data_IF_536402644268
#
_entry.id   IF_536402644268
#
_cell.length_a   1.000
_cell.length_b   1.000
_cell.length_c   1.000
_cell.angle_alpha   90.00
_cell.angle_beta   90.00
_cell.angle_gamma   90.00
#
_symmetry.space_group_name_H-M   'P 1'
#
loop_
_entity.id
_entity.type
_entity.pdbx_description
1 polymer ?
#
# COMPACT_ATOMS: atom_id res chain seq x y z
N UNK A 1 -46.05 -5.50 -25.91
CA UNK A 1 -45.96 -4.28 -26.51
C UNK A 1 -47.61 -3.53 -25.85
N UNK A 2 -48.08 -2.38 -25.37
CA UNK A 2 -49.04 -1.75 -25.06
C UNK A 2 -49.56 -1.55 -23.70
N UNK A 3 -49.01 -1.33 -23.15
CA UNK A 3 -48.99 -1.14 -21.47
C UNK A 3 -48.81 0.40 -21.46
N UNK A 4 -48.23 1.15 -22.24
CA UNK A 4 -47.75 2.71 -22.45
C UNK A 4 -48.66 3.53 -23.50
N UNK A 5 -49.16 2.65 -23.90
CA UNK A 5 -49.90 3.99 -24.82
C UNK A 5 -51.59 4.02 -24.44
N UNK A 6 -51.70 3.43 -23.51
CA UNK A 6 -53.56 3.98 -22.89
C UNK A 6 -53.10 4.84 -21.45
N UNK A 7 -52.19 4.53 -21.14
CA UNK A 7 -51.84 5.68 -20.04
C UNK A 7 -52.01 7.71 -20.23
N UNK A 8 -51.33 7.33 -21.57
CA UNK A 8 -51.32 8.51 -22.39
C UNK A 8 -52.87 9.47 -22.83
N UNK A 9 -53.66 9.21 -22.57
CA UNK A 9 -55.07 9.77 -23.11
C UNK A 9 -55.90 9.61 -21.92
N UNK A 10 -55.23 9.68 -20.53
CA UNK A 10 -56.09 10.21 -19.13
C UNK A 10 -55.75 11.57 -18.77
N UNK A 11 -55.68 12.45 -19.57
CA UNK A 11 -55.42 14.08 -19.36
C UNK A 11 -56.17 14.14 -20.58
N UNK A 12 -57.56 14.62 -20.41
CA UNK A 12 -58.04 16.02 -20.66
C UNK A 12 -59.86 16.00 -20.66
N UNK A 13 -60.43 16.23 -20.19
CA UNK A 13 -61.99 16.80 -20.15
C UNK A 13 -62.66 15.80 -19.40
N UNK A 14 -63.59 16.83 -18.44
CA UNK A 14 -65.18 17.08 -17.64
C UNK A 14 -65.44 15.67 -17.01
N UNK A 15 -65.84 16.24 -15.45
CA UNK A 15 -66.56 15.56 -14.82
C UNK A 15 -68.04 14.54 -15.37
N UNK A 16 -68.14 13.19 -14.73
CA UNK A 16 -69.33 12.72 -14.39
C UNK A 16 -69.08 10.96 -15.22
N UNK A 17 -67.76 10.62 -14.44
CA UNK A 17 -67.91 8.94 -14.63
C UNK A 17 -66.57 8.56 -13.15
N UNK A 18 -67.00 9.09 -12.09
CA UNK A 18 -66.32 8.86 -10.95
C UNK A 18 -66.57 7.56 -10.16
N UNK A 19 -67.37 6.31 -10.84
CA UNK A 19 -67.74 5.04 -10.04
C UNK A 19 -67.36 3.97 -10.75
N UNK A 20 -67.05 3.72 -11.94
CA UNK A 20 -67.31 2.88 -12.72
C UNK A 20 -65.46 1.89 -13.19
N UNK A 21 -64.97 3.27 -13.46
CA UNK A 21 -63.00 2.67 -13.86
C UNK A 21 -62.81 2.48 -12.40
N UNK A 22 -63.22 2.92 -10.98
CA UNK A 22 -62.22 2.38 -9.71
C UNK A 22 -61.84 0.82 -9.54
N UNK A 23 -63.39 0.04 -9.78
CA UNK A 23 -63.34 -1.19 -9.96
C UNK A 23 -62.50 -1.53 -10.91
N UNK A 24 -62.67 -1.18 -11.86
CA UNK A 24 -61.87 -2.14 -13.26
C UNK A 24 -60.00 -1.90 -12.80
N UNK A 25 -59.69 -0.88 -12.73
CA UNK A 25 -58.62 -0.37 -12.27
C UNK A 25 -58.22 -0.98 -11.01
N UNK A 26 -58.78 -1.53 -10.10
CA UNK A 26 -58.38 -2.06 -8.98
C UNK A 26 -58.19 -3.56 -9.11
N UNK A 27 -58.88 -4.24 -10.12
CA UNK A 27 -58.49 -5.69 -10.45
C UNK A 27 -57.49 -5.69 -11.34
N UNK A 28 -57.28 -4.21 -11.82
CA UNK A 28 -55.77 -4.58 -12.48
C UNK A 28 -54.71 -4.52 -11.57
N UNK A 29 -54.65 -3.77 -10.90
CA UNK A 29 -53.73 -4.12 -9.65
C UNK A 29 -53.99 -5.03 -8.59
N UNK A 30 -54.62 -5.71 -8.81
CA UNK A 30 -54.40 -7.05 -8.10
C UNK A 30 -54.23 -8.44 -8.98
N UNK A 31 -54.50 -8.50 -10.07
CA UNK A 31 -54.01 -9.25 -10.85
C UNK A 31 -52.58 -9.01 -11.36
N UNK A 32 -51.85 -7.71 -11.10
CA UNK A 32 -50.59 -7.44 -11.36
C UNK A 32 -50.00 -7.29 -9.86
N UNK A 33 -49.92 -8.30 -9.27
CA UNK A 33 -49.26 -8.67 -8.29
C UNK A 33 -47.97 -8.17 -7.94
N UNK A 34 -47.26 -7.80 -7.24
CA UNK A 34 -45.98 -6.92 -6.88
C UNK A 34 -45.27 -7.68 -7.87
N UNK A 35 -44.76 -7.25 -8.93
CA UNK A 35 -44.32 -7.70 -10.38
C UNK A 35 -42.93 -7.12 -9.64
N UNK A 36 -41.53 -8.04 -9.22
CA UNK A 36 -40.52 -7.68 -8.70
C UNK A 36 -39.95 -6.82 -10.14
N UNK A 37 -39.33 -5.80 -9.32
CA UNK A 37 -38.37 -5.18 -10.49
C UNK A 37 -37.32 -6.09 -11.02
N UNK A 38 -36.93 -6.01 -12.65
CA UNK A 38 -36.17 -6.62 -12.86
C UNK A 38 -34.92 -5.83 -11.99
N UNK A 39 -33.58 -6.48 -12.01
CA UNK A 39 -32.66 -5.64 -11.06
C UNK A 39 -30.94 -7.08 -11.55
N UNK A 40 -29.97 -6.16 -11.74
CA UNK A 40 -28.90 -6.88 -11.61
C UNK A 40 -28.18 -6.27 -10.46
N UNK A 41 -27.19 -7.18 -9.70
CA UNK A 41 -26.08 -6.05 -9.09
C UNK A 41 -25.31 -7.38 -8.88
N UNK A 42 -23.98 -7.13 -9.13
CA UNK A 42 -22.72 -7.23 -8.60
C UNK A 42 -22.37 -7.72 -6.96
N UNK A 43 -21.87 -8.96 -6.63
CA UNK A 43 -21.91 -9.28 -5.36
C UNK A 43 -20.54 -9.77 -4.90
N UNK A 44 -19.91 -9.67 -6.07
CA UNK A 44 -18.25 -9.49 -5.69
C UNK A 44 -17.48 -9.14 -7.57
N UNK A 45 -16.48 -8.49 -7.57
CA UNK A 45 -15.75 -7.59 -6.31
C UNK A 45 -17.01 -6.79 -5.68
N UNK A 46 -16.90 -6.09 -4.14
CA UNK A 46 -17.54 -5.28 -3.81
C UNK A 46 -16.94 -3.80 -4.23
N UNK A 47 -17.95 -2.86 -4.07
CA UNK A 47 -17.54 -1.56 -4.49
C UNK A 47 -16.60 -0.78 -3.57
N UNK A 48 -15.48 -0.56 -4.00
CA UNK A 48 -13.99 0.13 -3.41
C UNK A 48 -13.33 -1.65 -2.59
N UNK A 49 -13.39 -2.08 -3.61
CA UNK A 49 -12.20 -3.21 -3.24
C UNK A 49 -11.44 -3.18 -3.51
N UNK A 50 -9.98 -3.36 -2.95
CA UNK A 50 -8.78 -3.88 -3.18
C UNK A 50 -8.37 -5.20 -3.90
N UNK A 51 -7.71 -5.42 -5.03
CA UNK A 51 -7.83 -6.36 -5.39
C UNK A 51 -6.33 -6.79 -5.93
N UNK A 52 -5.77 -7.80 -5.32
CA UNK A 52 -4.33 -8.24 -5.71
C UNK A 52 -3.73 -8.62 -7.02
N UNK A 53 -4.50 -8.92 -7.76
CA UNK A 53 -4.42 -9.83 -9.09
C UNK A 53 -5.60 -8.91 -10.00
N UNK A 54 -5.19 -8.33 -11.56
CA UNK A 54 -5.54 -8.55 -12.55
C UNK A 54 -6.68 -9.87 -13.08
N UNK A 55 -6.34 -10.40 -12.74
CA UNK A 55 -7.40 -12.16 -13.00
C UNK A 55 -8.48 -11.99 -11.76
N UNK A 56 -9.28 -12.30 -11.92
CA UNK A 56 -10.25 -11.87 -10.66
C UNK A 56 -11.87 -12.74 -11.51
N UNK A 57 -13.02 -12.81 -10.95
CA UNK A 57 -14.25 -12.78 -11.58
C UNK A 57 -15.73 -12.42 -11.02
N UNK A 58 -16.30 -11.16 -11.96
CA UNK A 58 -17.30 -11.08 -11.33
C UNK A 58 -18.74 -12.04 -11.07
N UNK A 59 -18.42 -12.05 -9.76
CA UNK A 59 -20.14 -12.15 -9.20
C UNK A 59 -21.21 -11.81 -9.37
N UNK A 60 -22.41 -11.55 -9.83
CA UNK A 60 -23.78 -10.91 -10.03
C UNK A 60 -25.00 -12.04 -9.50
N UNK A 61 -26.09 -11.22 -9.06
CA UNK A 61 -27.06 -11.57 -9.26
C UNK A 61 -28.47 -11.02 -10.37
N UNK A 62 -28.94 -11.63 -10.47
CA UNK A 62 -30.34 -10.85 -11.68
C UNK A 62 -31.70 -11.23 -10.47
N UNK A 63 -32.53 -10.57 -10.47
CA UNK A 63 -34.09 -10.97 -10.51
C UNK A 63 -35.25 -10.26 -11.47
N UNK A 64 -35.77 -11.75 -11.67
CA UNK A 64 -36.82 -11.58 -12.14
C UNK A 64 -36.55 -11.41 -14.10
N UNK A 65 -35.19 -12.57 -14.43
CA UNK A 65 -34.22 -12.04 -15.81
C UNK A 65 -33.70 -13.19 -16.26
N UNK A 66 -34.18 -14.08 -17.51
CA UNK A 66 -33.59 -15.20 -17.91
C UNK A 66 -32.44 -14.75 -18.83
N UNK A 67 -31.69 -15.52 -18.37
CA UNK A 67 -30.62 -15.19 -19.55
C UNK A 67 -30.34 -15.93 -20.41
N UNK A 68 -30.02 -15.62 -22.06
CA UNK A 68 -29.69 -16.96 -22.96
C UNK A 68 -29.08 -15.74 -23.97
N UNK A 69 -29.71 -16.46 -25.45
CA UNK A 69 -28.50 -16.01 -26.44
C UNK A 69 -29.01 -14.97 -27.53
N UNK A 70 -28.30 -14.55 -28.17
CA UNK A 70 -28.63 -12.76 -29.11
C UNK A 70 -29.53 -13.49 -29.66
N UNK A 71 -30.97 -12.96 -29.73
CA UNK A 71 -31.86 -14.04 -30.87
C UNK A 71 -32.78 -14.81 -30.47
N UNK A 72 -32.49 -15.15 -28.70
CA UNK A 72 -33.68 -16.00 -28.24
C UNK A 72 -34.99 -15.52 -28.28
N UNK A 73 -35.55 -16.96 -28.19
CA UNK A 73 -37.25 -16.52 -28.06
C UNK A 73 -38.13 -16.58 -26.99
N UNK A 74 -37.31 -17.79 -25.84
CA UNK A 74 -37.57 -17.71 -24.80
C UNK A 74 -36.69 -17.56 -23.44
N UNK A 75 -36.23 -16.52 -24.04
CA UNK A 75 -35.23 -15.48 -22.50
C UNK A 75 -35.52 -14.05 -22.86
N UNK A 76 -35.26 -13.52 -22.07
CA UNK A 76 -35.21 -11.77 -21.64
C UNK A 76 -34.07 -10.89 -22.37
N UNK A 77 -32.90 -11.50 -22.50
CA UNK A 77 -32.10 -11.50 -23.16
C UNK A 77 -30.72 -11.44 -22.79
N UNK A 78 -29.05 -10.49 -22.40
CA UNK A 78 -28.16 -11.08 -21.74
C UNK A 78 -27.21 -9.88 -21.01
N UNK A 79 -26.19 -10.16 -20.91
CA UNK A 79 -25.35 -9.00 -19.94
C UNK A 79 -24.41 -8.30 -20.95
N UNK A 80 -24.30 -6.97 -20.93
CA UNK A 80 -22.78 -6.10 -21.31
C UNK A 80 -22.18 -5.97 -20.26
N UNK A 81 -20.59 -6.16 -20.47
CA UNK A 81 -19.82 -6.21 -19.74
C UNK A 81 -18.75 -4.85 -19.66
N UNK A 82 -18.75 -3.51 -19.21
CA UNK A 82 -17.88 -2.93 -19.15
C UNK A 82 -16.24 -2.66 -18.37
N UNK A 83 -15.63 -2.32 -18.60
CA UNK A 83 -14.38 -1.92 -17.81
C UNK A 83 -13.77 -0.15 -18.12
N UNK A 84 -14.36 0.58 -17.48
CA UNK A 84 -13.89 1.98 -17.47
C UNK A 84 -14.72 2.70 -18.17
N UNK A 85 -15.89 2.54 -18.76
CA UNK A 85 -16.91 2.74 -19.58
C UNK A 85 -16.68 2.24 -20.75
N UNK A 86 -15.51 1.21 -21.16
CA UNK A 86 -15.52 0.85 -22.53
C UNK A 86 -15.90 -0.54 -22.26
N UNK A 87 -16.20 -1.15 -23.72
CA UNK A 87 -16.08 -2.43 -23.45
C UNK A 87 -15.11 -3.07 -23.42
N UNK A 88 -15.40 -4.46 -22.24
CA UNK A 88 -14.75 -5.44 -21.66
C UNK A 88 -13.38 -6.28 -22.84
N UNK A 89 -12.31 -5.68 -22.78
CA UNK A 89 -11.76 -6.62 -23.22
C UNK A 89 -10.76 -7.22 -22.73
N UNK A 90 -10.50 -7.62 -21.32
CA UNK A 90 -10.36 -8.55 -20.12
C UNK A 90 -10.81 -9.76 -20.09
N UNK A 91 -12.12 -10.04 -20.77
CA UNK A 91 -13.03 -10.93 -20.90
C UNK A 91 -14.00 -11.33 -22.30
N UNK A 92 -15.28 -12.11 -21.45
CA UNK A 92 -16.39 -11.97 -22.24
C UNK A 92 -17.26 -10.30 -22.01
N UNK A 93 -17.02 -9.85 -23.30
CA UNK A 93 -18.47 -8.28 -23.08
C UNK A 93 -19.74 -8.76 -23.19
N UNK A 94 -20.25 -10.14 -23.60
CA UNK A 94 -21.35 -10.81 -24.01
C UNK A 94 -21.68 -11.41 -23.18
N UNK A 95 -22.49 -11.91 -22.08
CA UNK A 95 -22.72 -13.09 -21.40
C UNK A 95 -23.85 -13.81 -21.70
N UNK A 96 -24.42 -14.88 -21.91
CA UNK A 96 -24.93 -15.46 -22.03
C UNK A 96 -25.23 -16.86 -21.72
N UNK A 97 -24.75 -17.00 -20.44
CA UNK A 97 -25.14 -17.83 -19.43
C UNK A 97 -24.61 -17.28 -18.03
N UNK A 98 -25.51 -17.93 -17.06
CA UNK A 98 -25.50 -17.81 -15.73
C UNK A 98 -24.50 -18.32 -15.39
N UNK A 99 -23.52 -17.59 -13.83
CA UNK A 99 -21.80 -18.36 -13.72
C UNK A 99 -21.65 -16.67 -13.69
N UNK A 100 -20.27 -16.91 -12.41
CA UNK A 100 -19.26 -15.94 -12.58
C UNK A 100 -18.43 -15.86 -13.74
N UNK A 101 -18.05 -14.30 -14.27
CA UNK A 101 -17.58 -13.33 -15.30
C UNK A 101 -16.18 -13.33 -14.91
N UNK A 102 -15.41 -14.59 -15.48
CA UNK A 102 -14.10 -13.90 -15.52
C UNK A 102 -13.19 -12.84 -16.48
N UNK A 103 -12.67 -12.35 -15.34
CA UNK A 103 -11.76 -11.28 -16.23
C UNK A 103 -10.02 -11.61 -15.89
N UNK A 104 -9.44 -11.26 -16.98
CA UNK A 104 -7.94 -11.72 -16.87
C UNK A 104 -6.93 -10.60 -17.40
N UNK A 105 -6.06 -10.12 -16.87
CA UNK A 105 -5.41 -9.06 -17.27
C UNK A 105 -5.57 -7.81 -17.24
N UNK A 106 -6.79 -7.46 -16.47
CA UNK A 106 -6.79 -6.04 -16.10
C UNK A 106 -5.52 -5.27 -15.48
N UNK A 107 -5.21 -4.52 -15.93
CA UNK A 107 -3.94 -3.29 -15.32
C UNK A 107 -3.80 -2.93 -14.24
N UNK A 108 -2.92 -2.77 -12.99
CA UNK A 108 -2.95 -2.43 -12.46
C UNK A 108 -3.64 -0.64 -12.22
N UNK A 109 -3.97 -0.14 -10.99
CA UNK A 109 -4.93 0.97 -11.13
C UNK A 109 -6.34 1.10 -11.01
N UNK A 110 -6.92 2.15 -10.24
CA UNK A 110 -8.56 2.09 -10.33
C UNK A 110 -9.09 1.69 -11.50
N UNK A 111 -10.05 1.49 -11.32
CA UNK A 111 -11.03 0.88 -12.91
C UNK A 111 -12.58 0.58 -12.01
N UNK A 112 -13.46 0.83 -12.92
CA UNK A 112 -15.07 1.06 -13.28
C UNK A 112 -15.11 -0.46 -13.90
N UNK A 113 -16.10 -1.26 -13.21
CA UNK A 113 -16.89 -2.47 -13.88
C UNK A 113 -18.34 -2.44 -13.87
N UNK A 114 -19.09 -2.35 -14.53
CA UNK A 114 -20.20 -2.43 -14.72
C UNK A 114 -20.94 -3.77 -16.07
N UNK A 115 -21.78 -4.02 -15.35
CA UNK A 115 -22.93 -5.61 -16.12
C UNK A 115 -24.12 -4.17 -16.75
N UNK A 116 -24.42 -4.64 -17.59
CA UNK A 116 -25.70 -3.66 -17.77
C UNK A 116 -26.41 -5.37 -18.43
N UNK A 117 -28.02 -5.16 -18.44
CA UNK A 117 -28.93 -6.02 -18.93
C UNK A 117 -29.40 -5.24 -20.59
N UNK A 118 -29.49 -6.21 -21.18
CA UNK A 118 -29.63 -5.97 -22.54
C UNK A 118 -30.94 -7.14 -23.20
N UNK A 119 -31.56 -6.90 -24.05
CA UNK A 119 -32.70 -7.29 -24.65
C UNK A 119 -32.19 -8.05 -25.65
N UNK A 120 -32.77 -9.21 -26.36
CA UNK A 120 -31.90 -10.21 -27.14
C UNK A 120 -31.15 -10.01 -28.37
N UNK A 121 -31.76 -8.53 -29.27
CA UNK A 121 -31.38 -7.15 -29.52
C UNK A 121 -30.13 -6.89 -29.66
N UNK A 122 -29.83 -6.57 -28.31
CA UNK A 122 -28.76 -6.10 -28.02
C UNK A 122 -29.06 -4.40 -27.64
N UNK A 123 -30.40 -4.16 -27.58
CA UNK A 123 -30.60 -2.72 -27.44
C UNK A 123 -31.04 -3.13 -25.54
N UNK A 124 -30.48 -1.69 -24.86
CA UNK A 124 -30.63 -1.31 -23.43
C UNK A 124 -31.77 -1.18 -23.09
N UNK A 125 -31.92 -1.62 -21.97
CA UNK A 125 -33.64 -0.94 -21.60
C UNK A 125 -33.64 0.35 -21.14
N UNK A 126 -34.72 1.12 -21.09
CA UNK A 126 -34.74 2.53 -20.56
C UNK A 126 -36.05 2.24 -19.46
N UNK A 127 -35.08 3.21 -18.22
CA UNK A 127 -34.35 3.16 -18.07
C UNK A 127 -33.17 2.03 -18.24
N UNK A 128 -31.71 2.68 -18.51
CA UNK A 128 -30.70 1.55 -18.00
C UNK A 128 -30.86 0.03 -16.55
N UNK A 129 -30.87 -0.90 -16.89
CA UNK A 129 -30.29 -1.79 -15.90
C UNK A 129 -29.49 -2.25 -15.92
N UNK A 130 -28.39 -1.75 -14.86
CA UNK A 130 -26.99 -1.93 -14.62
C UNK A 130 -26.53 -2.07 -12.91
N UNK A 131 -25.15 -2.67 -12.94
CA UNK A 131 -24.31 -2.45 -11.80
C UNK A 131 -23.31 -2.36 -11.77
N UNK A 132 -22.82 -1.52 -11.26
CA UNK A 132 -21.58 -0.49 -11.19
C UNK A 132 -21.07 -0.84 -9.89
N UNK A 133 -19.20 -1.43 -10.17
CA UNK A 133 -18.59 -1.64 -8.81
C UNK A 133 -17.37 -1.11 -9.13
N UNK A 134 -16.31 -0.17 -8.51
CA UNK A 134 -15.56 0.59 -8.44
C UNK A 134 -14.45 -0.24 -7.59
N UNK A 135 -13.13 -0.79 -8.21
CA UNK A 135 -12.05 -1.73 -7.58
C UNK A 135 -11.14 -1.31 -7.94
N UNK A 136 -9.50 -1.51 -7.27
CA UNK A 136 -8.47 -1.29 -7.18
C UNK A 136 -7.52 -2.33 -7.54
N UNK A 137 -7.06 -2.64 -8.75
CA UNK A 137 -5.78 -3.70 -9.09
C UNK A 137 -4.75 -3.51 -8.17
N UNK A 138 -4.09 -3.83 -7.57
CA UNK A 138 -2.74 -3.21 -6.45
C UNK A 138 -1.48 -4.60 -7.42
N UNK A 139 -0.70 -4.27 -6.99
CA UNK A 139 0.38 -5.29 -7.20
C UNK A 139 0.76 -6.34 -5.72
N UNK A 140 0.68 -7.16 -5.62
CA UNK A 140 0.84 -7.64 -4.14
C UNK A 140 1.87 -7.27 -3.99
N UNK A 141 2.46 -7.04 -2.31
CA UNK A 141 3.43 -6.35 -1.53
C UNK A 141 3.87 -7.70 -1.46
N UNK A 142 5.47 -7.55 -1.29
CA UNK A 142 6.38 -9.00 -0.59
C UNK A 142 6.36 -8.82 0.76
N UNK A 143 5.91 -9.99 1.36
CA UNK A 143 5.63 -10.20 2.79
C UNK A 143 6.43 -11.42 3.34
N UNK A 144 7.13 -10.61 4.39
CA UNK A 144 8.20 -11.65 4.86
C UNK A 144 8.02 -12.26 6.23
N UNK A 145 8.08 -13.45 6.31
CA UNK A 145 7.95 -14.26 7.59
C UNK A 145 9.34 -15.28 8.01
N UNK A 146 9.63 -14.78 9.24
CA UNK A 146 11.28 -15.96 9.20
C UNK A 146 10.30 -16.40 10.65
N UNK A 147 10.52 -17.44 10.85
CA UNK A 147 10.73 -18.61 11.80
C UNK A 147 12.06 -19.25 11.87
N UNK A 148 12.48 -19.76 13.52
CA UNK A 148 11.64 -18.60 14.38
C UNK A 148 12.30 -17.58 14.29
N UNK A 149 11.69 -16.55 15.60
CA UNK A 149 11.97 -15.77 15.34
C UNK A 149 13.87 -15.43 15.87
N UNK A 150 14.12 -16.26 16.74
CA UNK A 150 15.33 -15.69 17.22
C UNK A 150 15.88 -17.73 17.13
N UNK A 151 17.27 -17.85 17.05
CA UNK A 151 18.21 -19.01 17.52
C UNK A 151 18.67 -18.87 18.95
N UNK A 152 18.30 -19.94 19.55
CA UNK A 152 19.36 -20.04 20.68
C UNK A 152 19.89 -21.68 21.11
N UNK A 153 21.35 -21.55 21.25
CA UNK A 153 22.25 -22.93 21.33
C UNK A 153 22.88 -22.91 22.48
N UNK A 154 22.68 -23.74 23.81
CA UNK A 154 23.57 -24.22 24.79
C UNK A 154 24.27 -24.99 24.00
N UNK A 155 25.81 -25.37 24.40
CA UNK A 155 26.58 -26.62 23.94
C UNK A 155 27.90 -26.51 25.15
N UNK A 156 28.19 -27.68 25.20
CA UNK A 156 29.47 -27.79 25.97
C UNK A 156 30.67 -27.72 25.29
N UNK A 157 31.89 -28.13 26.22
CA UNK A 157 32.98 -27.92 25.27
C UNK A 157 33.38 -28.88 24.43
N UNK A 158 33.64 -28.61 22.92
CA UNK A 158 33.57 -30.04 22.37
C UNK A 158 32.14 -30.26 21.41
N UNK A 159 31.59 -29.91 21.98
CA UNK A 159 30.17 -30.31 21.12
C UNK A 159 29.68 -29.22 20.37
N UNK A 160 29.21 -29.63 18.95
CA UNK A 160 28.60 -28.95 18.24
C UNK A 160 27.24 -29.10 18.01
N UNK A 161 26.38 -27.56 17.43
CA UNK A 161 25.03 -28.31 16.72
C UNK A 161 24.34 -27.46 16.06
N UNK A 162 23.08 -27.47 15.15
CA UNK A 162 22.88 -27.05 13.83
C UNK A 162 21.43 -26.59 14.10
N UNK A 163 21.30 -25.41 13.92
CA UNK A 163 19.62 -25.01 13.82
C UNK A 163 19.39 -24.14 12.48
N UNK A 164 18.15 -24.31 12.18
CA UNK A 164 17.48 -23.78 10.93
C UNK A 164 16.91 -22.60 11.08
N UNK A 165 16.50 -21.68 10.98
CA UNK A 165 16.06 -20.42 10.71
C UNK A 165 15.40 -20.61 9.13
N UNK A 166 13.96 -20.06 8.64
CA UNK A 166 13.31 -20.14 7.80
C UNK A 166 12.94 -18.78 7.23
N UNK A 167 13.69 -18.42 6.72
CA UNK A 167 13.04 -17.13 5.85
C UNK A 167 12.31 -17.16 4.73
N UNK A 168 11.08 -17.37 4.05
CA UNK A 168 10.12 -16.91 3.33
C UNK A 168 9.49 -15.63 2.71
N UNK A 169 8.59 -15.59 1.44
CA UNK A 169 8.04 -14.52 1.03
C UNK A 169 6.67 -15.23 1.32
N UNK A 170 5.61 -14.37 1.69
CA UNK A 170 3.69 -15.09 1.38
C UNK A 170 3.47 -13.94 0.75
N UNK A 171 4.43 -12.97 0.36
CA UNK A 171 3.50 -11.90 -0.83
C UNK A 171 3.91 -12.64 -2.11
N UNK A 172 3.32 -11.54 -3.11
CA UNK A 172 2.89 -11.80 -4.39
C UNK A 172 4.62 -11.30 -5.74
N UNK A 173 5.33 -10.49 -4.74
CA UNK A 173 6.23 -9.93 -5.31
C UNK A 173 7.78 -10.57 -4.71
N UNK A 174 8.46 -11.22 -5.71
CA UNK A 174 10.02 -11.28 -5.02
C UNK A 174 10.60 -9.91 -3.99
N UNK A 175 10.75 -11.36 -2.53
CA UNK A 175 11.44 -10.38 -1.70
C UNK A 175 12.73 -10.44 -1.71
N UNK A 176 13.54 -9.11 -1.47
CA UNK A 176 15.34 -9.23 -1.55
C UNK A 176 15.58 -9.12 0.09
N UNK A 177 16.40 -10.01 0.27
CA UNK A 177 16.67 -10.49 1.76
C UNK A 177 18.16 -10.30 1.62
N UNK A 178 18.80 -9.22 2.60
CA UNK A 178 20.01 -9.37 3.54
C UNK A 178 19.88 -10.00 4.77
N UNK A 179 20.87 -10.39 4.64
CA UNK A 179 21.70 -10.98 6.03
C UNK A 179 22.59 -10.55 6.76
N UNK A 180 22.56 -10.31 7.94
CA UNK A 180 23.97 -9.67 8.55
C UNK A 180 23.90 -9.84 10.00
N UNK A 181 25.31 -10.26 10.41
CA UNK A 181 25.83 -10.75 12.08
C UNK A 181 25.82 -9.28 12.85
N UNK A 182 25.33 -9.05 13.77
CA UNK A 182 25.79 -7.92 14.47
C UNK A 182 26.88 -8.70 15.57
N UNK A 183 27.96 -8.65 15.57
CA UNK A 183 28.45 -9.13 16.61
C UNK A 183 28.63 -8.51 18.30
N UNK A 184 28.07 -7.18 18.16
CA UNK A 184 27.72 -6.36 19.23
C UNK A 184 29.22 -5.45 19.72
N UNK A 185 29.98 -5.50 18.48
CA UNK A 185 31.55 -4.89 18.92
C UNK A 185 31.30 -3.13 19.32
N UNK A 186 31.87 -2.66 20.12
CA UNK A 186 31.55 -1.95 20.48
C UNK A 186 32.74 -1.31 20.37
N UNK A 187 33.06 0.57 20.33
CA UNK A 187 33.93 1.26 20.07
C UNK A 187 34.04 2.34 21.52
N UNK A 188 35.16 2.54 21.74
CA UNK A 188 35.25 3.48 22.96
C UNK A 188 36.31 5.02 22.37
N UNK A 189 35.62 5.77 22.86
CA UNK A 189 36.58 6.99 22.45
C UNK A 189 37.67 7.64 24.03
N UNK A 190 38.34 8.93 23.57
CA UNK A 190 39.06 9.18 24.72
C UNK A 190 38.69 9.63 25.81
N UNK A 191 37.28 9.91 25.64
CA UNK A 191 36.51 10.64 27.00
C UNK A 191 35.79 8.92 27.91
N UNK A 192 36.36 7.84 27.23
CA UNK A 192 35.34 6.79 27.68
C UNK A 192 33.81 6.70 27.14
N UNK A 193 33.28 7.36 26.35
CA UNK A 193 31.78 7.10 25.81
C UNK A 193 32.18 5.79 24.83
N UNK A 194 31.39 4.74 24.77
CA UNK A 194 31.26 3.33 24.56
C UNK A 194 30.11 3.60 23.38
N UNK A 195 30.37 3.35 22.05
CA UNK A 195 29.24 3.03 21.18
C UNK A 195 29.50 1.88 20.44
N UNK A 196 28.16 1.85 20.05
CA UNK A 196 27.87 0.08 19.32
C UNK A 196 28.03 0.60 18.43
N UNK A 197 28.48 -0.80 17.52
CA UNK A 197 28.32 -0.75 15.59
C UNK A 197 28.10 -1.21 15.00
N UNK A 198 27.78 -1.21 13.78
CA UNK A 198 27.03 -1.98 12.63
C UNK A 198 27.95 -2.34 11.72
N UNK A 199 27.88 -3.43 11.01
CA UNK A 199 28.32 -3.85 9.63
C UNK A 199 27.23 -3.68 8.86
N UNK A 200 27.95 -2.66 7.88
CA UNK A 200 26.72 -2.35 6.26
C UNK A 200 28.20 -2.53 5.30
N UNK A 201 27.41 -3.43 4.66
CA UNK A 201 28.56 -3.50 3.70
C UNK A 201 29.84 -4.26 3.44
N UNK A 202 30.28 -3.28 3.09
CA UNK A 202 31.91 -3.57 3.69
C UNK A 202 32.42 -2.55 4.63
N UNK A 203 31.84 -1.94 5.36
CA UNK A 203 31.45 -0.95 6.31
C UNK A 203 31.13 -0.86 7.89
N UNK A 204 32.37 -0.26 9.09
CA UNK A 204 31.77 -0.57 10.03
C UNK A 204 31.15 0.80 10.27
N UNK A 205 30.03 1.34 11.11
CA UNK A 205 29.53 2.42 11.01
C UNK A 205 29.47 2.00 13.18
N UNK A 206 29.33 3.97 13.83
CA UNK A 206 28.83 3.96 15.15
C UNK A 206 26.95 4.03 14.84
N UNK A 207 26.46 3.14 15.70
CA UNK A 207 25.14 3.34 16.07
C UNK A 207 24.38 4.47 16.69
N UNK A 208 25.57 4.98 17.41
CA UNK A 208 25.06 6.09 18.23
C UNK A 208 25.76 7.79 17.91
N UNK A 209 25.81 8.77 17.77
CA UNK A 209 25.97 9.83 17.38
C UNK A 209 27.65 10.21 18.11
N UNK A 210 28.50 10.70 17.78
CA UNK A 210 29.33 10.88 18.51
C UNK A 210 29.21 12.38 19.79
N UNK A 211 30.39 11.96 20.73
CA UNK A 211 29.77 13.10 22.30
C UNK A 211 30.87 13.23 22.54
N UNK A 212 32.01 13.04 21.81
CA UNK A 212 33.10 13.50 22.22
C UNK A 212 33.85 14.53 22.76
N UNK A 213 34.62 15.52 24.05
CA UNK A 213 34.88 16.74 23.88
C UNK A 213 36.14 16.97 24.49
N UNK A 214 36.84 15.88 23.40
CA UNK A 214 38.45 15.98 23.97
C UNK A 214 38.85 15.49 21.98
N UNK A 215 40.09 15.94 21.96
CA UNK A 215 40.88 15.41 20.62
C UNK A 215 41.26 13.87 20.95
N UNK A 216 41.82 13.44 19.61
CA UNK A 216 41.91 12.05 20.36
C UNK A 216 43.81 12.49 21.66
N UNK A 217 44.72 13.54 20.90
CA UNK A 217 45.42 13.67 21.69
C UNK A 217 45.49 13.95 23.21
N UNK A 218 44.15 14.08 23.83
CA UNK A 218 43.67 14.54 25.36
C UNK A 218 43.61 16.20 25.22
N UNK A 219 43.77 16.87 24.42
CA UNK A 219 43.20 18.21 24.25
C UNK A 219 41.87 18.53 24.26
N UNK A 220 41.22 19.50 25.27
CA UNK A 220 39.77 19.67 24.74
C UNK A 220 39.41 20.69 23.64
N UNK A 221 38.23 20.19 23.48
CA UNK A 221 37.78 20.95 22.83
C UNK A 221 36.52 22.11 23.10
N UNK A 222 36.92 23.37 22.73
CA UNK A 222 36.14 24.50 23.17
C UNK A 222 34.66 24.46 23.07
N UNK A 223 34.22 25.25 23.81
CA UNK A 223 32.77 24.38 23.92
C UNK A 223 32.05 25.71 24.45
N UNK A 224 30.29 26.33 24.39
CA UNK A 224 29.92 27.49 25.07
C UNK A 224 30.21 28.89 24.15
N UNK A 225 30.01 28.66 22.92
CA UNK A 225 29.87 29.82 21.98
C UNK A 225 28.64 30.46 22.06
N UNK A 226 29.11 31.61 22.02
CA UNK A 226 27.38 32.24 21.41
C UNK A 226 26.71 32.24 19.31
N UNK A 227 25.99 32.14 19.10
CA UNK A 227 25.88 32.10 17.49
C UNK A 227 26.67 32.84 16.97
N UNK A 228 26.60 34.09 17.98
CA UNK A 228 27.65 35.39 16.86
C UNK A 228 29.08 35.24 17.27
N UNK A 229 29.64 34.39 18.18
CA UNK A 229 31.19 34.03 18.50
C UNK A 229 31.11 32.46 17.10
N UNK A 230 29.92 32.30 17.39
CA UNK A 230 30.67 30.93 16.54
C UNK A 230 31.17 31.03 15.22
N UNK A 231 29.84 31.39 14.78
CA UNK A 231 30.20 31.90 13.03
C UNK A 231 31.84 32.89 12.53
N UNK A 232 32.61 33.15 13.95
CA UNK A 232 33.72 33.86 13.62
C UNK A 232 34.66 33.23 14.30
N UNK A 233 34.45 32.11 14.50
CA UNK A 233 35.83 31.01 14.82
C UNK A 233 36.58 29.95 14.06
N UNK A 234 38.02 30.51 14.39
CA UNK A 234 39.09 30.09 13.01
C UNK A 234 39.43 28.94 13.86
N UNK A 235 39.06 28.29 14.91
CA UNK A 235 39.64 27.33 15.73
C UNK A 235 38.56 25.99 15.89
N UNK A 236 38.72 24.53 16.40
CA UNK A 236 37.75 23.62 16.46
C UNK A 236 36.96 24.08 17.96
N UNK A 237 35.59 23.65 17.74
CA UNK A 237 35.11 24.01 18.60
C UNK A 237 33.65 23.03 18.76
N UNK A 238 33.03 22.42 19.53
CA UNK A 238 31.64 21.66 19.78
C UNK A 238 30.67 22.68 20.73
N UNK A 239 29.15 21.95 20.21
CA UNK A 239 27.93 22.22 21.12
C UNK A 239 26.85 21.23 21.11
N UNK A 240 26.20 21.31 22.13
CA UNK A 240 24.98 20.38 22.21
C UNK A 240 23.75 21.34 21.61
N UNK A 241 23.01 20.47 21.23
CA UNK A 241 21.92 21.07 20.79
C UNK A 241 21.11 21.70 21.53
N UNK A 242 20.58 22.97 21.22
CA UNK A 242 19.89 23.82 21.96
C UNK A 242 20.45 23.89 23.47
N UNK A 243 21.60 23.91 23.41
CA UNK A 243 22.65 24.34 24.88
C UNK A 243 22.24 23.74 25.73
N UNK A 244 21.13 22.57 26.23
CA UNK A 244 21.32 21.44 26.67
C UNK A 244 21.80 19.97 27.08
N UNK A 245 22.53 20.46 27.80
CA UNK A 245 23.58 18.90 28.51
C UNK A 245 23.08 18.24 28.17
N UNK A 246 21.46 17.31 28.26
CA UNK A 246 20.61 16.57 28.32
C UNK A 246 20.56 15.78 26.99
N UNK A 247 20.77 16.80 26.05
CA UNK A 247 20.44 16.41 24.16
C UNK A 247 22.23 15.77 23.65
N UNK A 248 23.47 15.89 24.45
CA UNK A 248 24.73 15.28 24.00
C UNK A 248 24.26 13.47 23.84
N UNK A 249 23.48 13.14 25.10
CA UNK A 249 23.40 11.73 25.49
C UNK A 249 22.07 10.96 24.09
N UNK A 250 21.86 12.34 23.52
CA UNK A 250 20.04 11.54 22.82
C UNK A 250 20.63 12.23 20.99
N UNK A 251 21.49 13.03 20.77
CA UNK A 251 21.87 13.74 19.56
C UNK A 251 23.17 13.89 19.64
N UNK A 252 24.45 13.76 20.25
CA UNK A 252 25.60 13.60 20.49
C UNK A 252 25.96 14.86 20.27
N UNK A 253 27.39 15.21 20.10
CA UNK A 253 27.82 16.66 19.87
C UNK A 253 27.90 17.29 18.76
N UNK A 254 27.90 18.88 18.26
CA UNK A 254 27.87 18.96 16.93
C UNK A 254 29.56 19.88 17.04
N UNK A 255 29.66 19.59 16.01
CA UNK A 255 31.24 19.95 15.88
C UNK A 255 31.23 20.87 14.80
N UNK A 256 31.99 21.77 14.54
CA UNK A 256 31.99 22.85 13.33
C UNK A 256 33.52 22.32 12.50
N UNK A 257 33.38 22.49 11.28
CA UNK A 257 34.45 22.23 10.40
C UNK A 257 35.73 22.49 10.82
N UNK A 258 36.54 23.50 11.41
CA UNK A 258 37.81 23.17 11.87
C UNK A 258 37.95 21.90 12.71
N UNK A 259 36.98 21.58 13.92
CA UNK A 259 36.94 20.56 14.67
C UNK A 259 37.22 19.33 14.00
N UNK A 260 36.48 19.56 13.04
CA UNK A 260 36.42 17.70 11.71
C UNK A 260 37.33 17.87 11.18
N UNK A 261 38.30 19.05 10.87
CA UNK A 261 39.65 18.79 10.11
C UNK A 261 40.87 18.79 10.64
N UNK A 262 40.40 19.05 11.96
CA UNK A 262 41.56 19.04 13.21
C UNK A 262 42.95 17.87 13.08
N UNK A 263 43.91 18.03 12.57
CA UNK A 263 44.94 17.09 12.91
C UNK A 263 45.10 16.18 14.34
N UNK A 264 44.40 16.47 15.27
CA UNK A 264 44.21 15.73 16.46
C UNK A 264 43.56 14.96 16.50
N UNK A 265 42.10 15.47 16.00
CA UNK A 265 41.34 13.79 15.35
C UNK A 265 40.34 13.78 15.99
N UNK A 266 39.14 14.00 15.79
CA UNK A 266 37.48 13.46 16.83
C UNK A 266 37.68 12.20 17.31
N UNK A 267 37.61 11.22 16.21
CA UNK A 267 37.33 9.83 16.16
C UNK A 267 38.02 9.03 17.43
N UNK A 268 38.11 7.97 17.86
CA UNK A 268 38.59 6.93 18.28
C UNK A 268 39.65 6.42 17.11
N UNK A 269 40.80 5.78 18.24
CA UNK A 269 41.98 4.92 17.27
C UNK A 269 41.52 4.37 16.21
N UNK A 270 41.56 4.09 14.95
CA UNK A 270 41.29 2.72 13.57
C UNK A 270 39.77 3.55 13.18
N UNK A 271 39.23 4.71 13.96
CA UNK A 271 38.18 5.40 13.12
C UNK A 271 38.58 6.78 12.50
N UNK A 272 37.22 7.06 11.81
CA UNK A 272 38.18 8.61 10.64
C UNK A 272 36.11 9.19 10.86
N UNK A 273 36.01 10.47 10.95
CA UNK A 273 35.33 11.28 10.25
C UNK A 273 34.82 10.85 8.57
N UNK A 274 33.59 10.45 8.22
CA UNK A 274 33.41 9.66 6.85
C UNK A 274 33.26 10.62 6.36
N UNK A 275 34.33 10.01 4.77
CA UNK A 275 34.06 11.27 3.59
C UNK A 275 33.12 10.69 3.16
N UNK A 276 32.74 12.17 2.10
CA UNK A 276 31.51 12.11 1.03
C UNK A 276 31.21 10.53 0.20
N UNK A 277 32.24 10.04 -0.23
CA UNK A 277 32.19 8.71 -0.90
C UNK A 277 31.60 7.82 0.02
N UNK A 278 32.36 7.62 1.57
CA UNK A 278 32.23 6.83 2.53
C UNK A 278 30.33 6.83 2.61
N UNK A 279 30.05 8.04 2.70
CA UNK A 279 28.61 7.82 3.21
C UNK A 279 27.94 7.81 1.95
N UNK A 280 28.31 8.25 0.66
CA UNK A 280 27.35 7.52 -0.55
C UNK A 280 27.39 6.14 -0.81
N UNK A 281 28.37 5.33 -0.74
CA UNK A 281 28.34 4.09 -0.73
C UNK A 281 26.98 3.75 0.72
N UNK A 282 27.10 3.99 1.86
CA UNK A 282 26.53 3.81 2.78
C UNK A 282 25.08 3.78 2.44
N UNK A 283 24.41 4.95 2.18
CA UNK A 283 23.30 6.00 1.29
C UNK A 283 22.63 4.87 -0.22
N UNK A 284 23.40 4.35 -0.54
CA UNK A 284 23.54 3.62 -1.76
C UNK A 284 22.99 2.15 -1.26
N UNK A 285 23.25 1.69 0.28
CA UNK A 285 23.26 0.17 0.45
C UNK A 285 21.98 0.33 1.34
N UNK A 286 21.86 1.19 2.42
CA UNK A 286 20.63 1.82 2.83
C UNK A 286 19.46 2.39 2.30
N UNK A 287 19.79 2.89 1.17
CA UNK A 287 18.49 3.96 0.73
C UNK A 287 18.36 5.34 1.63
N UNK A 288 17.01 5.96 1.44
CA UNK A 288 16.84 7.12 2.37
C UNK A 288 16.73 6.65 3.69
N UNK A 289 17.35 7.61 4.42
CA UNK A 289 16.95 7.60 5.97
C UNK A 289 18.13 6.96 6.45
N UNK A 290 19.21 6.54 5.92
CA UNK A 290 20.39 5.82 6.30
C UNK A 290 20.63 5.95 7.74
N UNK A 291 20.81 6.92 8.43
CA UNK A 291 20.83 7.12 9.80
C UNK A 291 20.14 6.94 10.68
N UNK A 292 18.84 6.46 9.96
CA UNK A 292 17.73 6.17 11.06
C UNK A 292 17.84 4.51 11.30
N UNK A 293 18.23 3.98 10.06
CA UNK A 293 18.11 2.28 9.58
C UNK A 293 19.67 1.91 10.89
N UNK A 294 20.86 2.58 10.71
CA UNK A 294 21.55 2.28 11.50
C UNK A 294 21.49 1.87 12.83
N UNK A 295 20.49 2.81 13.67
CA UNK A 295 19.85 2.65 15.09
C UNK A 295 18.81 1.44 15.29
N UNK A 296 18.37 0.41 14.28
CA UNK A 296 17.51 -0.28 14.74
C UNK A 296 18.40 -1.83 15.34
#
# INVERSE_FOLDING_TARGET
ENCNAEAQECVLEFADVYLYCATECQLAYEECGELGSVTVTITSPVDGETLNSGDFSIEYFTTDFTIGSSGCDDCDGHLHVFVDDTINFYGDYMVYSEGPIPLSGVPYGEHSITIQLVDPSHSPFDPSIESTVNVTVSMPTPEISVTPDALSLELNEGETGEQTLTISNTGGEPLEVTLSIDDGSTVTDIDGNVYETVEVGEQVWMKENLKVTHYRNGDEIPTGYSNDDWTNLTTGAYAVYNDDSLNADIYGNLYNGYAVEDERGLCPEGWHVPTDQEYTELTDYLGFGAGGKMKE
#
